data_IF_568533240726
#
_entry.id   IF_568533240726
#
_cell.length_a   1.000
_cell.length_b   1.000
_cell.length_c   1.000
_cell.angle_alpha   90.00
_cell.angle_beta   90.00
_cell.angle_gamma   90.00
#
_symmetry.space_group_name_H-M   'P 1'
#
loop_
_entity.id
_entity.type
_entity.pdbx_description
1 polymer ?
#
# COMPACT_ATOMS: atom_id res chain seq x y z
N UNK A 1 -31.11 -32.08 -36.37
CA UNK A 1 -29.82 -31.29 -36.16
C UNK A 1 -28.39 -32.24 -36.72
N UNK A 2 -28.40 -32.68 -37.90
CA UNK A 2 -27.20 -33.41 -38.41
C UNK A 2 -25.81 -32.87 -37.65
N UNK A 3 -25.43 -33.56 -37.62
CA UNK A 3 -23.73 -33.06 -36.86
C UNK A 3 -23.09 -33.60 -38.27
N UNK A 4 -22.13 -32.68 -38.60
CA UNK A 4 -21.37 -33.37 -40.32
C UNK A 4 -20.24 -34.37 -39.90
N UNK A 5 -20.35 -35.18 -40.76
CA UNK A 5 -19.80 -36.80 -40.53
C UNK A 5 -18.79 -37.08 -40.36
N UNK A 6 -18.38 -37.57 -39.19
CA UNK A 6 -16.99 -38.08 -39.23
C UNK A 6 -16.59 -39.18 -40.25
N UNK A 7 -15.50 -38.76 -41.28
CA UNK A 7 -15.80 -39.66 -42.47
C UNK A 7 -14.19 -39.06 -43.15
N UNK A 8 -13.07 -38.92 -42.43
CA UNK A 8 -12.28 -38.91 -43.22
C UNK A 8 -11.10 -39.68 -42.18
N UNK A 9 -10.40 -40.84 -42.93
CA UNK A 9 -9.78 -42.09 -42.40
C UNK A 9 -8.74 -41.16 -42.12
N UNK A 10 -8.21 -40.72 -40.90
CA UNK A 10 -6.73 -40.51 -40.92
C UNK A 10 -5.97 -41.66 -40.70
N UNK A 11 -4.80 -41.37 -41.55
CA UNK A 11 -3.48 -42.58 -41.78
C UNK A 11 -3.11 -42.69 -40.21
N UNK A 12 -3.34 -43.84 -40.01
CA UNK A 12 -3.44 -44.27 -38.36
C UNK A 12 -1.88 -45.78 -38.74
N UNK A 13 -0.86 -45.23 -37.50
CA UNK A 13 0.28 -45.88 -37.08
C UNK A 13 0.38 -47.23 -37.08
N UNK A 14 0.83 -47.92 -37.11
CA UNK A 14 0.34 -49.64 -37.38
C UNK A 14 1.00 -50.12 -35.84
N UNK A 15 1.64 -48.65 -35.11
CA UNK A 15 1.94 -49.29 -33.66
C UNK A 15 1.52 -48.27 -33.03
N UNK A 16 -0.13 -48.29 -32.38
CA UNK A 16 -0.20 -47.23 -31.49
C UNK A 16 -0.04 -46.50 -30.52
N UNK A 17 0.68 -47.58 -29.68
CA UNK A 17 1.59 -47.70 -28.18
C UNK A 17 2.77 -46.47 -28.78
N UNK A 18 3.28 -46.56 -29.52
CA UNK A 18 4.37 -45.13 -30.09
C UNK A 18 3.42 -43.49 -30.12
N UNK A 19 2.31 -43.55 -30.17
CA UNK A 19 2.02 -42.21 -30.12
C UNK A 19 1.80 -41.25 -28.72
N UNK A 20 1.72 -42.49 -27.58
CA UNK A 20 2.11 -41.53 -26.64
C UNK A 20 3.42 -41.03 -26.01
N UNK A 21 4.53 -42.22 -26.26
CA UNK A 21 5.62 -42.01 -26.46
C UNK A 21 6.56 -40.84 -27.42
N UNK A 22 5.85 -40.71 -28.13
CA UNK A 22 5.98 -39.57 -28.78
C UNK A 22 6.59 -38.68 -28.28
N UNK A 23 5.72 -38.21 -27.46
CA UNK A 23 6.02 -36.43 -26.61
C UNK A 23 7.37 -37.03 -26.04
N UNK A 24 7.25 -37.50 -25.09
CA UNK A 24 8.99 -38.13 -23.80
C UNK A 24 9.44 -38.40 -24.65
N UNK A 25 9.69 -39.04 -25.85
CA UNK A 25 10.78 -38.82 -26.80
C UNK A 25 11.37 -37.30 -27.46
N UNK A 26 10.69 -36.74 -27.44
CA UNK A 26 11.06 -35.20 -27.94
C UNK A 26 11.62 -34.44 -26.69
N UNK A 27 10.94 -34.67 -25.46
CA UNK A 27 11.71 -33.93 -24.48
C UNK A 27 12.55 -35.01 -23.59
N UNK A 28 12.83 -35.88 -23.62
CA UNK A 28 14.31 -36.12 -23.24
C UNK A 28 14.19 -37.15 -21.86
N UNK A 29 12.32 -37.82 -22.32
CA UNK A 29 12.16 -38.14 -21.01
C UNK A 29 11.91 -39.94 -21.55
N UNK A 30 12.49 -40.32 -22.34
CA UNK A 30 12.43 -41.84 -23.01
C UNK A 30 13.73 -42.42 -22.39
N UNK A 31 13.25 -43.98 -21.94
CA UNK A 31 14.66 -44.63 -21.43
C UNK A 31 14.93 -45.29 -22.83
N UNK A 32 16.65 -45.64 -22.36
CA UNK A 32 17.42 -45.49 -23.72
C UNK A 32 16.62 -47.07 -24.49
N UNK A 33 16.69 -47.66 -24.03
CA UNK A 33 16.11 -49.04 -24.72
C UNK A 33 14.91 -48.93 -25.19
N UNK A 34 13.73 -47.73 -24.60
CA UNK A 34 12.48 -47.65 -25.50
C UNK A 34 12.84 -46.51 -26.77
N UNK A 35 14.13 -45.92 -26.32
CA UNK A 35 14.53 -44.45 -27.35
C UNK A 35 15.03 -45.26 -28.58
N UNK A 36 15.36 -46.87 -28.52
CA UNK A 36 16.04 -47.15 -29.51
C UNK A 36 15.35 -47.76 -30.63
N UNK A 37 13.74 -48.50 -29.95
CA UNK A 37 13.09 -49.32 -30.57
C UNK A 37 12.27 -48.44 -31.07
N UNK A 38 11.92 -46.88 -30.14
CA UNK A 38 11.14 -45.95 -31.15
C UNK A 38 11.97 -45.50 -32.33
N UNK A 39 13.27 -45.16 -32.40
CA UNK A 39 14.22 -44.80 -33.49
C UNK A 39 14.14 -45.88 -34.65
N UNK A 40 13.94 -46.76 -34.30
CA UNK A 40 14.00 -47.98 -35.47
C UNK A 40 12.29 -47.65 -35.70
N UNK A 41 11.22 -47.90 -35.64
CA UNK A 41 9.61 -47.36 -35.86
C UNK A 41 9.57 -46.45 -36.58
N UNK A 42 10.56 -45.37 -36.33
CA UNK A 42 10.50 -43.75 -37.12
C UNK A 42 11.09 -43.69 -38.50
N UNK A 43 11.92 -44.85 -38.55
CA UNK A 43 12.63 -45.04 -39.63
C UNK A 43 11.32 -45.72 -40.96
N UNK A 44 10.60 -46.30 -40.01
CA UNK A 44 9.86 -47.14 -41.04
C UNK A 44 8.38 -46.54 -40.91
N UNK A 45 7.81 -45.66 -40.31
CA UNK A 45 6.86 -44.87 -40.14
C UNK A 45 7.07 -43.43 -40.47
N UNK A 46 6.07 -43.28 -41.50
CA UNK A 46 6.14 -41.53 -42.28
C UNK A 46 4.99 -40.98 -41.36
N UNK A 47 4.45 -41.29 -40.41
CA UNK A 47 3.39 -40.42 -39.60
C UNK A 47 4.30 -40.04 -38.51
N UNK A 48 5.24 -41.12 -37.63
CA UNK A 48 5.34 -41.03 -36.64
C UNK A 48 6.82 -40.03 -37.13
N UNK A 49 7.43 -39.81 -37.72
CA UNK A 49 8.48 -38.79 -38.88
C UNK A 49 8.16 -37.50 -38.76
N UNK A 50 6.74 -37.06 -39.33
CA UNK A 50 6.22 -36.05 -39.16
C UNK A 50 5.69 -35.37 -37.69
N UNK A 51 5.31 -36.36 -36.82
CA UNK A 51 5.01 -35.83 -35.44
C UNK A 51 6.50 -35.17 -35.12
N UNK A 52 7.22 -36.04 -34.86
CA UNK A 52 8.67 -35.77 -34.63
C UNK A 52 9.26 -34.46 -35.18
N UNK A 53 9.11 -34.09 -36.57
CA UNK A 53 9.66 -32.86 -36.70
C UNK A 53 8.50 -31.69 -36.75
N UNK A 54 7.02 -31.64 -36.66
CA UNK A 54 6.15 -30.75 -36.04
C UNK A 54 6.35 -30.80 -34.50
N UNK A 55 7.07 -31.63 -33.43
CA UNK A 55 7.09 -31.12 -32.02
C UNK A 55 8.33 -30.80 -31.94
N UNK A 56 9.60 -30.97 -32.89
CA UNK A 56 10.68 -30.46 -33.40
C UNK A 56 11.09 -29.35 -33.83
N UNK A 57 10.25 -28.92 -34.56
CA UNK A 57 9.95 -27.58 -35.06
C UNK A 57 8.98 -26.64 -33.47
N UNK A 58 8.17 -26.74 -33.17
CA UNK A 58 7.55 -26.55 -32.13
C UNK A 58 8.16 -26.14 -30.47
N UNK A 59 9.60 -27.05 -30.72
CA UNK A 59 10.46 -26.96 -29.75
C UNK A 59 11.25 -26.36 -30.07
N UNK A 60 11.89 -26.13 -31.55
CA UNK A 60 13.07 -24.71 -31.58
C UNK A 60 12.30 -23.59 -31.99
N UNK A 61 10.86 -23.16 -32.30
CA UNK A 61 9.92 -22.05 -32.10
C UNK A 61 9.89 -21.90 -30.31
N UNK A 62 9.83 -22.54 -29.57
CA UNK A 62 9.52 -22.36 -27.94
C UNK A 62 10.85 -21.82 -27.94
N UNK A 63 12.21 -22.51 -27.84
CA UNK A 63 13.21 -22.28 -27.63
C UNK A 63 13.94 -21.27 -28.12
N UNK A 64 13.75 -21.00 -29.62
CA UNK A 64 13.91 -19.78 -30.87
C UNK A 64 13.39 -18.37 -29.50
N UNK A 65 12.24 -18.72 -29.52
CA UNK A 65 11.18 -17.66 -28.62
C UNK A 65 11.37 -17.56 -27.31
N UNK A 66 12.88 -16.87 -26.76
CA UNK A 66 13.35 -16.11 -25.55
C UNK A 66 12.64 -15.28 -25.24
N UNK A 67 11.23 -14.92 -25.77
CA UNK A 67 10.57 -13.69 -25.03
C UNK A 67 9.75 -14.43 -24.17
N UNK A 68 9.33 -15.66 -24.67
CA UNK A 68 8.43 -16.78 -23.93
C UNK A 68 9.04 -17.16 -22.78
N UNK A 69 10.24 -17.70 -22.49
CA UNK A 69 10.76 -17.99 -21.39
C UNK A 69 11.19 -17.12 -20.41
N UNK A 70 11.39 -15.64 -21.04
CA UNK A 70 11.98 -14.62 -20.29
C UNK A 70 10.53 -13.61 -19.44
N UNK A 71 9.19 -14.19 -19.83
CA UNK A 71 8.27 -13.64 -19.82
C UNK A 71 8.14 -14.79 -18.39
N UNK A 72 8.11 -15.80 -18.61
CA UNK A 72 7.70 -16.47 -17.56
C UNK A 72 8.96 -16.67 -16.54
N UNK A 73 10.17 -16.49 -16.51
CA UNK A 73 11.25 -16.39 -15.59
C UNK A 73 11.10 -15.01 -14.61
N UNK A 74 10.61 -13.69 -15.57
CA UNK A 74 9.85 -12.53 -15.08
C UNK A 74 8.88 -12.63 -13.84
N UNK A 75 7.95 -13.32 -14.61
CA UNK A 75 6.95 -13.41 -13.47
C UNK A 75 6.85 -14.26 -11.93
N UNK A 76 7.85 -15.56 -12.39
CA UNK A 76 8.02 -16.38 -11.30
C UNK A 76 8.94 -15.48 -10.55
N UNK A 77 9.97 -14.73 -10.82
CA UNK A 77 11.03 -13.64 -9.89
C UNK A 77 9.81 -12.66 -9.35
N UNK A 78 8.75 -11.88 -9.92
CA UNK A 78 8.37 -10.76 -9.20
C UNK A 78 7.09 -11.53 -8.53
N UNK A 79 7.06 -12.64 -8.77
CA UNK A 79 5.86 -13.60 -8.29
C UNK A 79 6.58 -13.65 -6.40
N UNK A 80 7.84 -14.03 -6.43
CA UNK A 80 8.77 -14.61 -5.18
C UNK A 80 9.31 -13.62 -4.34
N UNK A 81 9.28 -12.39 -5.16
CA UNK A 81 9.99 -11.04 -4.69
C UNK A 81 9.47 -9.71 -4.44
N UNK A 82 8.32 -9.33 -6.08
CA UNK A 82 8.23 -8.47 -6.04
C UNK A 82 6.88 -7.69 -4.52
N UNK A 83 7.14 -6.74 -4.28
CA UNK A 83 6.06 -6.01 -3.11
C UNK A 83 4.93 -5.82 -3.81
N UNK A 84 4.51 -6.17 -5.56
CA UNK A 84 3.23 -6.05 -6.04
C UNK A 84 2.51 -7.20 -5.77
N UNK A 85 3.39 -8.95 -5.39
CA UNK A 85 2.86 -9.74 -5.47
C UNK A 85 1.96 -9.89 -3.82
N UNK A 86 1.88 -9.13 -3.22
CA UNK A 86 1.37 -9.46 -1.88
C UNK A 86 0.45 -8.12 -1.97
N UNK A 87 -0.23 -7.34 -2.83
CA UNK A 87 -1.12 -6.65 -2.95
C UNK A 87 -3.00 -7.26 -3.14
N UNK A 88 -2.85 -8.38 -3.02
CA UNK A 88 -4.07 -8.90 -2.89
C UNK A 88 -4.25 -9.57 -1.60
N UNK A 89 -3.20 -8.82 -1.00
CA UNK A 89 -3.27 -9.52 0.52
C UNK A 89 -3.77 -8.12 1.20
N UNK A 90 -4.58 -8.41 2.40
CA UNK A 90 -5.07 -7.62 3.44
C UNK A 90 -4.67 -6.15 3.54
N UNK A 91 -4.77 -5.09 3.16
CA UNK A 91 -3.99 -3.70 2.59
C UNK A 91 -3.01 -3.70 2.17
N UNK A 92 -2.83 -4.35 0.98
CA UNK A 92 -1.82 -4.27 0.23
C UNK A 92 -0.87 -5.24 1.13
N UNK A 93 -0.61 -6.13 1.94
CA UNK A 93 0.57 -6.42 2.81
C UNK A 93 1.27 -5.36 3.65
N UNK A 94 0.79 -4.34 3.73
CA UNK A 94 1.44 -3.06 4.81
C UNK A 94 0.65 -2.90 5.95
N UNK A 95 0.75 -4.45 6.43
CA UNK A 95 -0.44 -4.35 7.60
C UNK A 95 0.46 -3.44 8.97
N UNK A 96 1.70 -3.93 9.21
CA UNK A 96 2.50 -3.03 10.10
C UNK A 96 2.11 -2.08 10.07
N UNK A 97 2.55 -0.94 9.19
CA UNK A 97 2.36 0.62 8.48
C UNK A 97 0.87 0.60 9.39
N UNK A 98 0.27 0.21 8.69
CA UNK A 98 -1.47 0.58 8.68
C UNK A 98 -1.92 0.64 10.21
N UNK A 99 -1.21 -0.64 11.13
CA UNK A 99 -1.69 -0.72 12.40
C UNK A 99 -1.09 0.11 13.60
N UNK A 100 0.36 0.43 13.01
CA UNK A 100 1.25 1.73 13.86
C UNK A 100 0.34 2.89 13.95
N UNK A 101 0.30 3.50 12.16
CA UNK A 101 0.05 4.87 12.07
C UNK A 101 -1.25 5.29 12.41
N UNK A 102 -2.33 3.80 12.34
CA UNK A 102 -4.11 3.98 13.22
C UNK A 102 -3.56 4.46 14.69
N UNK A 103 -2.93 3.66 15.29
CA UNK A 103 -2.12 3.53 16.79
C UNK A 103 -1.84 4.90 17.10
N UNK A 104 -0.58 5.34 16.66
CA UNK A 104 -0.10 6.64 16.85
C UNK A 104 -1.04 7.75 16.71
N UNK A 105 -2.07 7.59 15.30
CA UNK A 105 -3.01 8.93 15.07
C UNK A 105 -4.07 8.63 16.29
N UNK A 106 -4.69 7.39 16.35
CA UNK A 106 -5.71 7.66 17.74
C UNK A 106 -4.92 8.06 18.76
N UNK A 107 -3.55 7.75 19.10
CA UNK A 107 -2.93 8.31 20.63
C UNK A 107 -2.98 9.97 20.87
N UNK A 108 -2.86 10.54 19.44
CA UNK A 108 -2.98 11.99 18.92
C UNK A 108 -4.15 12.51 19.28
N UNK A 109 -5.13 11.71 19.17
CA UNK A 109 -6.91 12.49 19.00
C UNK A 109 -7.47 12.46 20.38
N UNK A 110 -7.25 10.70 21.02
CA UNK A 110 -7.17 10.58 22.33
C UNK A 110 -6.89 11.76 23.56
N UNK A 111 -5.29 12.15 23.38
CA UNK A 111 -4.78 12.93 24.20
C UNK A 111 -5.03 14.20 23.72
N UNK A 112 -5.86 14.63 22.68
CA UNK A 112 -6.06 15.96 22.71
C UNK A 112 -7.59 16.37 23.65
N UNK A 113 -8.20 14.96 24.04
CA UNK A 113 -9.04 14.78 24.99
C UNK A 113 -8.83 15.65 26.71
N UNK A 114 -7.35 15.21 27.03
CA UNK A 114 -6.82 15.21 28.10
C UNK A 114 -5.93 16.68 28.38
N UNK A 115 -5.60 17.31 26.94
CA UNK A 115 -5.22 18.47 26.92
C UNK A 115 -6.03 19.57 26.96
N UNK A 116 -7.19 19.80 26.16
CA UNK A 116 -8.21 20.47 26.63
C UNK A 116 -9.01 20.61 27.65
N UNK A 117 -9.02 19.65 28.71
CA UNK A 117 -9.57 19.60 30.20
C UNK A 117 -8.31 19.92 30.99
N UNK A 118 -7.05 20.08 30.75
CA UNK A 118 -5.95 19.82 32.04
C UNK A 118 -6.29 20.97 33.04
N UNK A 119 -6.23 22.19 32.76
CA UNK A 119 -6.58 23.18 33.10
C UNK A 119 -7.68 23.09 34.71
N UNK A 120 -8.36 22.15 34.23
CA UNK A 120 -9.65 22.19 35.44
C UNK A 120 -9.83 20.41 35.31
N UNK A 121 -8.25 19.53 35.45
CA UNK A 121 -8.38 18.24 35.44
C UNK A 121 -9.37 17.74 36.77
N UNK A 122 -9.36 18.13 37.87
CA UNK A 122 -10.12 17.95 39.04
C UNK A 122 -11.38 17.61 38.34
N UNK A 123 -12.17 18.90 37.65
CA UNK A 123 -13.38 18.86 37.20
C UNK A 123 -13.83 18.04 36.40
N UNK A 124 -13.23 17.30 35.84
CA UNK A 124 -13.55 16.77 34.65
C UNK A 124 -12.58 15.58 34.01
N UNK A 125 -11.70 14.88 35.10
CA UNK A 125 -10.83 13.79 35.41
C UNK A 125 -11.61 12.71 34.62
N UNK A 126 -13.04 12.27 35.65
CA UNK A 126 -13.33 10.90 35.31
C UNK A 126 -14.16 10.99 33.63
N UNK A 127 -14.62 11.98 33.59
CA UNK A 127 -14.85 12.29 31.80
C UNK A 127 -13.79 12.20 30.82
N UNK A 128 -12.27 12.47 31.37
CA UNK A 128 -11.30 11.97 30.55
C UNK A 128 -10.95 10.70 30.60
N UNK A 129 -10.89 10.23 31.62
CA UNK A 129 -10.27 8.45 31.76
C UNK A 129 -11.34 7.65 31.01
N UNK A 130 -12.42 8.15 30.54
CA UNK A 130 -13.73 7.43 30.02
C UNK A 130 -13.80 7.44 28.45
N UNK A 131 -13.95 8.90 28.19
CA UNK A 131 -13.94 9.34 27.02
C UNK A 131 -12.20 8.90 25.98
N UNK A 132 -11.23 9.33 26.52
CA UNK A 132 -10.19 8.86 25.86
C UNK A 132 -9.95 7.52 25.34
N UNK A 133 -10.46 6.41 26.06
CA UNK A 133 -10.37 5.23 25.47
C UNK A 133 -11.08 5.01 24.70
N UNK A 134 -12.54 5.43 24.35
CA UNK A 134 -13.46 5.43 23.33
C UNK A 134 -13.12 6.27 22.22
N UNK A 135 -12.77 7.11 22.23
CA UNK A 135 -12.22 8.08 20.72
C UNK A 135 -10.67 7.43 20.46
N UNK A 136 -10.18 6.73 21.26
CA UNK A 136 -8.62 5.89 20.68
C UNK A 136 -9.20 4.69 19.77
N UNK A 137 -10.44 3.86 20.42
CA UNK A 137 -11.03 2.83 19.73
C UNK A 137 -11.37 2.69 18.18
N UNK A 138 -11.92 4.30 18.66
CA UNK A 138 -13.12 5.06 17.57
C UNK A 138 -12.06 5.46 16.47
N UNK A 139 -10.94 6.15 16.67
CA UNK A 139 -10.09 6.80 15.33
C UNK A 139 -9.05 5.79 15.30
N UNK A 140 -8.68 4.62 15.78
CA UNK A 140 -7.95 3.88 15.44
C UNK A 140 -8.42 2.52 14.66
N UNK A 141 -10.32 2.07 14.85
CA UNK A 141 -10.41 1.75 13.91
C UNK A 141 -11.19 2.39 12.27
N UNK A 142 -11.33 3.78 12.67
CA UNK A 142 -11.24 4.90 11.46
C UNK A 142 -10.54 4.75 10.97
N UNK A 143 -9.24 4.84 11.46
CA UNK A 143 -7.72 4.74 10.82
C UNK A 143 -7.52 3.39 10.08
N UNK A 144 -7.44 2.98 10.56
CA UNK A 144 -7.98 1.28 9.79
C UNK A 144 -9.11 0.93 8.67
N UNK A 145 -9.89 1.50 8.98
CA UNK A 145 -11.04 1.52 8.07
C UNK A 145 -10.79 2.74 7.02
N UNK A 146 -10.28 3.76 6.82
CA UNK A 146 -10.06 4.45 5.73
C UNK A 146 -9.03 3.86 5.11
N UNK A 147 -7.84 3.51 5.58
CA UNK A 147 -7.06 2.56 4.55
C UNK A 147 -7.28 1.63 3.78
N UNK A 148 -8.36 0.60 4.33
CA UNK A 148 -8.83 -0.54 4.11
C UNK A 148 -9.60 -0.33 2.66
N UNK A 149 -10.59 0.93 2.95
CA UNK A 149 -11.59 1.64 2.08
C UNK A 149 -10.49 1.84 0.57
N UNK A 150 -9.69 2.24 1.12
CA UNK A 150 -8.77 3.07 -0.30
C UNK A 150 -7.95 1.70 -1.19
N UNK A 151 -7.59 1.07 -0.08
CA UNK A 151 -7.03 -0.73 -0.66
C UNK A 151 -8.35 -1.23 -1.45
N UNK A 152 -9.44 -1.29 -1.02
CA UNK A 152 -10.18 -2.13 -1.80
C UNK A 152 -10.91 -1.43 -2.91
N UNK A 153 -11.17 -0.05 -3.24
CA UNK A 153 -11.52 0.62 -3.93
C UNK A 153 -10.69 0.71 -5.50
N UNK A 154 -9.04 0.87 -4.63
CA UNK A 154 -8.07 0.80 -5.47
C UNK A 154 -7.53 -0.61 -6.64
N UNK A 155 -7.89 -1.61 -5.62
CA UNK A 155 -8.04 -3.08 -6.04
C UNK A 155 -8.90 -3.19 -7.16
N UNK A 156 -10.20 -2.63 -6.87
CA UNK A 156 -11.77 -2.90 -7.40
C UNK A 156 -11.56 -2.24 -8.70
N UNK A 157 -10.35 -1.20 -9.24
CA UNK A 157 -10.18 -0.65 -10.69
C UNK A 157 -10.71 1.23 -10.29
N UNK A 158 -11.03 1.19 -9.22
CA UNK A 158 -11.85 2.98 -8.97
C UNK A 158 -10.95 3.67 -8.11
N UNK A 159 -10.84 5.13 -8.92
CA UNK A 159 -10.50 6.06 -9.05
C UNK A 159 -10.20 6.63 -7.36
N UNK A 160 -11.39 6.69 -6.92
CA UNK A 160 -12.56 7.28 -5.59
C UNK A 160 -11.82 6.74 -4.64
N UNK A 161 -10.36 6.00 -4.49
CA UNK A 161 -10.07 5.21 -3.27
C UNK A 161 -9.24 6.28 -2.06
N UNK A 162 -8.46 7.07 -2.36
CA UNK A 162 -7.98 8.48 -1.85
C UNK A 162 -9.27 9.59 -1.09
N UNK A 163 -10.14 9.89 -2.07
CA UNK A 163 -10.92 10.66 -1.71
C UNK A 163 -12.32 9.93 -0.60
N UNK A 164 -12.57 8.35 -0.54
CA UNK A 164 -12.96 7.72 -0.10
C UNK A 164 -12.82 7.57 1.57
N UNK A 165 -11.29 7.60 1.59
CA UNK A 165 -10.47 7.23 2.46
C UNK A 165 -10.17 8.24 3.35
N UNK A 166 -10.20 9.68 2.70
CA UNK A 166 -10.53 11.12 3.15
C UNK A 166 -11.73 11.35 3.81
N UNK A 167 -12.62 11.11 3.27
CA UNK A 167 -14.18 10.68 3.40
C UNK A 167 -14.40 9.74 4.63
N UNK A 168 -13.91 8.89 5.02
CA UNK A 168 -14.00 7.82 6.13
C UNK A 168 -13.36 8.73 7.57
N UNK A 169 -12.72 9.32 7.33
CA UNK A 169 -11.44 9.95 8.50
C UNK A 169 -12.34 11.21 8.52
N UNK A 170 -12.38 11.60 7.52
CA UNK A 170 -13.47 13.03 8.21
C UNK A 170 -14.64 12.96 8.45
N UNK A 171 -15.55 11.95 7.97
CA UNK A 171 -16.66 11.62 8.57
C UNK A 171 -16.58 10.97 10.26
N UNK A 172 -15.60 10.34 10.46
CA UNK A 172 -15.51 9.37 11.42
C UNK A 172 -15.10 11.35 12.60
N UNK A 173 -14.08 11.54 12.30
CA UNK A 173 -14.22 12.78 12.98
C UNK A 173 -14.95 14.05 13.25
N UNK A 174 -15.53 14.17 12.58
CA UNK A 174 -17.35 15.04 12.83
C UNK A 174 -17.59 14.22 13.40
N UNK A 175 -17.91 13.12 13.61
CA UNK A 175 -18.87 12.25 14.43
C UNK A 175 -18.96 12.46 15.60
N UNK A 176 -17.09 12.15 15.89
CA UNK A 176 -16.48 12.34 17.09
C UNK A 176 -16.70 13.56 17.88
N UNK A 177 -16.57 14.83 17.07
CA UNK A 177 -16.41 16.13 17.53
C UNK A 177 -18.28 16.48 17.80
N UNK A 178 -19.01 16.00 16.87
CA UNK A 178 -20.12 16.17 17.32
C UNK A 178 -20.86 15.42 18.76
N UNK A 179 -20.20 13.87 19.26
CA UNK A 179 -20.34 13.28 20.06
C UNK A 179 -20.01 13.69 21.20
N UNK A 180 -18.48 14.56 21.48
CA UNK A 180 -18.10 14.76 22.53
C UNK A 180 -18.29 16.25 23.01
N UNK A 181 -18.70 17.58 21.52
CA UNK A 181 -18.64 18.73 22.14
C UNK A 181 -19.66 19.09 22.88
N UNK A 182 -20.99 17.94 23.29
CA UNK A 182 -21.70 18.69 24.67
C UNK A 182 -21.29 18.03 26.22
N UNK A 183 -20.02 17.75 25.72
CA UNK A 183 -19.05 17.35 26.92
C UNK A 183 -18.03 18.28 27.49
N UNK A 184 -17.66 18.58 26.58
CA UNK A 184 -16.39 20.06 26.02
C UNK A 184 -17.10 21.26 26.87
N UNK A 185 -16.15 22.22 27.45
CA UNK A 185 -16.81 23.11 28.14
C UNK A 185 -17.06 23.90 26.99
N UNK A 186 -18.07 25.57 27.01
CA UNK A 186 -18.32 26.42 26.30
C UNK A 186 -17.44 27.54 26.46
N UNK A 187 -16.12 27.61 27.18
CA UNK A 187 -16.10 28.48 27.77
C UNK A 187 -13.84 28.66 27.87
N UNK A 188 -13.16 29.13 27.86
CA UNK A 188 -11.76 29.03 27.48
C UNK A 188 -11.28 28.50 29.50
N UNK A 189 -10.53 26.84 28.97
CA UNK A 189 -9.93 26.57 30.19
C UNK A 189 -8.68 26.70 30.53
N UNK A 190 -7.92 26.68 29.11
CA UNK A 190 -6.26 26.96 29.14
C UNK A 190 -5.92 28.62 29.05
N UNK A 191 -5.78 28.79 30.72
CA UNK A 191 -5.09 30.32 31.30
C UNK A 191 -4.26 30.79 30.19
N UNK A 192 -4.40 32.31 29.68
CA UNK A 192 -2.80 32.45 29.15
C UNK A 192 -2.95 34.15 29.29
N UNK A 193 -2.13 34.64 28.77
CA UNK A 193 -2.07 36.45 29.01
C UNK A 193 -2.51 37.17 27.47
N UNK A 194 -2.91 36.10 26.35
CA UNK A 194 -4.00 36.48 25.32
C UNK A 194 -5.86 35.72 25.50
N UNK A 195 -6.45 36.16 24.74
CA UNK A 195 -7.22 35.37 24.47
C UNK A 195 -7.54 33.80 24.08
N UNK A 196 -7.94 32.84 24.98
CA UNK A 196 -7.82 31.19 24.40
C UNK A 196 -8.99 30.85 23.59
N UNK A 197 -9.18 29.75 23.52
CA UNK A 197 -10.38 29.10 22.87
C UNK A 197 -11.26 28.46 23.68
N UNK A 198 -12.10 28.31 23.69
CA UNK A 198 -13.34 27.19 23.99
C UNK A 198 -12.52 26.14 24.29
N UNK A 199 -12.80 25.05 25.03
CA UNK A 199 -12.37 23.70 25.09
C UNK A 199 -13.12 22.99 23.56
N UNK A 200 -14.25 23.17 23.29
CA UNK A 200 -15.01 22.60 22.07
C UNK A 200 -14.20 23.27 20.89
N UNK A 201 -14.25 24.61 20.58
CA UNK A 201 -12.98 25.23 19.43
C UNK A 201 -12.01 25.25 19.26
N UNK A 202 -11.17 24.63 20.35
CA UNK A 202 -9.75 23.98 20.33
C UNK A 202 -9.75 22.59 20.26
N UNK A 203 -10.54 21.82 20.92
CA UNK A 203 -10.79 20.00 20.34
C UNK A 203 -10.71 20.42 18.70
N UNK A 204 -11.94 20.71 18.11
CA UNK A 204 -12.25 20.87 16.67
C UNK A 204 -10.77 21.11 15.74
N UNK A 205 -9.88 22.69 16.16
CA UNK A 205 -8.97 22.95 15.67
C UNK A 205 -7.74 22.02 15.38
N UNK A 206 -7.38 21.25 17.25
CA UNK A 206 -7.04 19.80 16.51
C UNK A 206 -7.36 18.79 16.33
N UNK A 207 -8.22 18.78 16.03
CA UNK A 207 -9.27 17.56 15.04
C UNK A 207 -8.91 17.86 13.52
N UNK A 208 -8.78 18.52 13.37
CA UNK A 208 -8.74 19.07 11.89
C UNK A 208 -7.38 19.27 11.51
N UNK A 209 -6.32 19.88 12.32
CA UNK A 209 -4.62 19.66 11.91
C UNK A 209 -4.56 18.03 12.09
N UNK A 210 -5.28 17.28 13.07
CA UNK A 210 -4.06 16.19 12.68
C UNK A 210 -4.98 14.65 11.85
N UNK A 211 -6.10 14.82 11.30
CA UNK A 211 -7.17 14.75 10.11
C UNK A 211 -6.24 14.99 8.90
N UNK A 212 -5.45 16.46 8.73
CA UNK A 212 -5.33 17.04 7.47
C UNK A 212 -3.70 16.35 7.53
N UNK A 213 -2.89 16.14 8.74
CA UNK A 213 -1.84 15.69 8.88
C UNK A 213 -1.54 14.37 8.83
N UNK A 214 -2.79 13.51 9.06
CA UNK A 214 -2.64 12.23 8.79
C UNK A 214 -3.17 11.65 7.24
N UNK A 215 -3.58 12.69 6.69
CA UNK A 215 -4.01 12.35 5.23
C UNK A 215 -2.68 12.47 4.47
N UNK A 216 -1.90 13.97 4.46
CA UNK A 216 -0.40 14.33 4.31
C UNK A 216 0.63 13.09 4.01
N UNK A 217 0.22 12.60 5.49
CA UNK A 217 2.01 11.65 5.53
C UNK A 217 1.55 10.24 6.18
N UNK A 218 -0.15 9.95 5.82
CA UNK A 218 -0.55 8.66 5.83
C UNK A 218 -1.26 8.68 4.74
N UNK A 219 -2.21 9.07 4.32
CA UNK A 219 -3.44 8.32 3.36
C UNK A 219 -2.77 9.17 1.94
N UNK A 220 -1.98 10.23 1.70
CA UNK A 220 -1.76 9.94 0.42
C UNK A 220 -0.60 8.97 0.26
N UNK A 221 0.71 9.11 0.73
CA UNK A 221 1.57 8.58 0.42
C UNK A 221 1.02 6.61 0.62
N UNK A 222 0.19 6.20 1.00
CA UNK A 222 -0.65 4.54 1.23
C UNK A 222 -0.79 4.53 -0.14
N UNK A 223 -1.92 5.85 -0.56
CA UNK A 223 -2.85 5.72 -1.57
C UNK A 223 -2.13 5.69 -2.65
N UNK A 224 -0.74 6.43 -3.51
CA UNK A 224 0.09 5.86 -3.91
C UNK A 224 0.79 4.69 -4.17
N UNK A 225 1.19 4.13 -3.06
CA UNK A 225 2.06 2.64 -3.13
C UNK A 225 0.89 1.70 -3.77
N UNK A 226 -0.65 1.72 -2.95
CA UNK A 226 -1.05 0.68 -3.69
C UNK A 226 -1.56 0.44 -4.98
N UNK A 227 -1.47 2.37 -4.91
CA UNK A 227 -1.54 2.07 -6.85
C UNK A 227 -0.48 1.88 -7.78
N UNK A 228 0.66 2.02 -7.31
CA UNK A 228 1.45 1.50 -8.01
C UNK A 228 1.62 -0.33 -8.24
N UNK A 229 1.62 -0.34 -7.00
CA UNK A 229 1.09 -2.09 -6.47
C UNK A 229 0.74 -2.54 -7.78
N UNK A 230 -0.78 -2.15 -7.93
CA UNK A 230 -2.01 -2.37 -8.79
C UNK A 230 -1.40 -2.15 -10.03
N UNK A 231 -0.59 -1.05 -10.41
CA UNK A 231 -0.13 -0.94 -11.86
C UNK A 231 1.08 -1.52 -12.42
N UNK A 232 1.99 -2.06 -11.28
CA UNK A 232 2.66 -2.78 -11.54
C UNK A 232 2.11 -4.47 -11.49
N UNK A 233 1.37 -5.24 -10.91
CA UNK A 233 0.57 -6.19 -11.38
C UNK A 233 -0.12 -5.97 -12.61
N UNK A 234 -0.25 -5.15 -13.35
CA UNK A 234 -1.34 -4.71 -14.65
C UNK A 234 0.17 -4.67 -15.56
N UNK A 235 1.28 -5.23 -15.36
CA UNK A 235 2.71 -5.30 -15.81
C UNK A 235 3.57 -3.95 -16.51
N UNK A 236 2.71 -2.65 -16.27
CA UNK A 236 3.42 -1.10 -16.42
C UNK A 236 4.87 -1.01 -15.55
N UNK A 237 6.00 -1.94 -15.33
CA UNK A 237 6.80 -1.92 -14.94
C UNK A 237 8.14 -0.61 -15.29
N UNK A 238 7.87 -0.65 -16.63
CA UNK A 238 8.84 0.05 -17.07
C UNK A 238 8.52 1.47 -16.73
N UNK A 239 7.30 2.28 -17.04
CA UNK A 239 6.64 3.44 -16.57
C UNK A 239 6.73 3.86 -15.38
N UNK A 240 6.97 2.77 -14.06
CA UNK A 240 6.86 2.67 -12.57
C UNK A 240 8.36 2.92 -12.59
N UNK A 241 9.32 2.31 -13.42
CA UNK A 241 10.78 2.72 -13.07
C UNK A 241 11.07 3.77 -13.71
N UNK A 242 10.60 4.58 -14.59
CA UNK A 242 11.21 5.99 -15.53
C UNK A 242 10.35 6.94 -14.44
N UNK A 243 9.47 6.80 -13.73
CA UNK A 243 8.79 7.63 -12.80
C UNK A 243 9.74 7.81 -11.36
N UNK A 244 9.75 6.59 -10.90
CA UNK A 244 10.76 6.57 -9.49
C UNK A 244 11.92 6.84 -10.17
N UNK A 245 12.58 6.81 -11.45
CA UNK A 245 14.08 7.36 -11.40
C UNK A 245 14.42 8.65 -12.01
N UNK A 246 13.23 9.52 -12.10
CA UNK A 246 12.91 10.75 -13.01
C UNK A 246 13.01 10.56 -14.36
N UNK A 247 12.73 9.85 -14.53
CA UNK A 247 12.43 9.81 -16.45
C UNK A 247 11.78 11.02 -17.10
N UNK A 248 11.69 11.75 -18.07
CA UNK A 248 11.68 12.75 -18.90
C UNK A 248 10.18 12.76 -19.33
N UNK A 249 9.72 11.49 -19.40
CA UNK A 249 8.21 10.86 -20.10
C UNK A 249 7.46 10.33 -19.11
N UNK A 250 7.75 10.51 -17.53
CA UNK A 250 6.88 9.40 -16.60
C UNK A 250 6.49 10.12 -16.09
N UNK A 251 4.96 10.24 -16.07
CA UNK A 251 3.60 10.36 -15.95
C UNK A 251 2.97 9.74 -14.63
N UNK A 252 2.84 10.11 -12.99
CA UNK A 252 1.96 9.31 -12.55
C UNK A 252 0.85 8.57 -12.70
N UNK A 253 0.53 7.82 -12.09
CA UNK A 253 -0.69 7.22 -12.54
C UNK A 253 -1.72 8.06 -12.12
N UNK A 254 -3.00 7.66 -13.04
CA UNK A 254 -3.83 8.94 -13.28
C UNK A 254 -4.24 8.59 -11.63
N UNK A 255 -4.74 9.90 -10.94
CA UNK A 255 -5.34 10.70 -10.12
C UNK A 255 -4.28 9.47 -8.44
N UNK A 256 -3.42 9.18 -8.61
CA UNK A 256 -2.52 9.06 -8.06
C UNK A 256 -1.25 9.80 -7.22
N UNK A 257 -1.75 10.88 -6.80
CA UNK A 257 -0.56 12.03 -6.34
C UNK A 257 1.00 11.67 -6.14
N UNK A 258 2.00 12.11 -6.75
CA UNK A 258 2.97 11.67 -6.75
C UNK A 258 3.81 12.70 -5.43
N UNK A 259 3.85 12.74 -4.24
CA UNK A 259 4.63 13.50 -3.29
C UNK A 259 6.42 12.50 -3.03
N UNK A 260 7.20 13.17 -3.65
CA UNK A 260 8.42 13.14 -3.47
C UNK A 260 8.86 12.75 -2.01
N UNK A 261 9.75 11.84 -1.31
CA UNK A 261 9.91 11.65 0.00
C UNK A 261 10.67 12.96 1.03
N UNK A 262 11.66 13.54 -0.04
CA UNK A 262 12.05 14.73 0.43
C UNK A 262 11.20 15.73 0.16
N UNK A 263 10.47 15.82 0.23
CA UNK A 263 9.56 17.40 -0.20
C UNK A 263 9.00 16.85 1.32
N UNK A 264 8.16 15.89 1.63
CA UNK A 264 7.41 15.13 2.64
C UNK A 264 8.18 15.82 3.82
N UNK A 265 9.75 15.16 4.00
CA UNK A 265 11.02 15.32 4.71
C UNK A 265 10.96 16.35 5.14
N UNK A 266 11.21 17.78 4.00
CA UNK A 266 11.31 19.28 4.02
C UNK A 266 10.11 19.47 4.99
N UNK A 267 9.05 19.04 4.58
CA UNK A 267 7.83 19.77 5.08
C UNK A 267 7.46 19.32 6.99
N UNK A 268 8.25 17.73 7.01
CA UNK A 268 7.61 17.51 8.02
C UNK A 268 8.96 18.88 9.42
N UNK A 269 9.96 19.09 8.65
CA UNK A 269 11.02 19.60 9.10
C UNK A 269 10.45 21.23 9.57
N UNK A 270 10.24 21.95 8.76
CA UNK A 270 9.22 23.01 8.82
C UNK A 270 8.53 23.13 9.73
N UNK A 271 7.45 21.80 9.59
CA UNK A 271 6.39 21.90 10.65
C UNK A 271 6.70 21.41 11.75
N UNK A 272 8.17 21.07 12.12
CA UNK A 272 8.44 20.76 13.22
C UNK A 272 8.89 22.33 14.03
N UNK A 273 9.78 22.82 13.01
CA UNK A 273 10.42 23.94 13.83
C UNK A 273 9.31 25.19 13.97
N UNK A 274 8.06 25.09 13.13
CA UNK A 274 6.83 25.45 13.04
C UNK A 274 6.31 25.54 14.71
N UNK A 275 6.40 23.88 14.50
CA UNK A 275 5.09 23.35 15.81
C UNK A 275 6.11 24.41 17.43
N UNK A 276 7.70 24.07 17.13
CA UNK A 276 8.11 24.57 18.33
C UNK A 276 8.43 26.30 18.77
N UNK A 277 8.21 26.63 17.70
CA UNK A 277 8.44 28.32 17.99
C UNK A 277 6.58 28.32 17.96
N UNK A 278 5.93 28.13 17.79
CA UNK A 278 4.38 28.29 18.32
C UNK A 278 3.94 27.64 19.47
N UNK A 279 4.84 26.39 19.87
CA UNK A 279 4.53 26.02 21.52
C UNK A 279 5.06 26.61 22.28
N UNK A 280 6.61 27.41 22.42
CA UNK A 280 7.18 28.07 22.85
C UNK A 280 6.93 29.28 23.07
N UNK A 281 6.33 29.82 22.50
CA UNK A 281 5.15 30.75 22.29
C UNK A 281 4.20 31.11 23.39
N UNK A 282 3.62 30.25 22.93
CA UNK A 282 2.12 29.73 24.02
C UNK A 282 2.31 29.26 25.71
N UNK A 283 3.63 28.90 25.79
CA UNK A 283 3.82 28.22 26.97
C UNK A 283 4.31 29.81 27.86
N UNK A 284 5.37 30.67 27.34
CA UNK A 284 5.62 31.72 27.92
C UNK A 284 4.02 32.74 28.18
N UNK A 285 3.52 32.78 27.54
CA UNK A 285 2.35 32.96 27.65
C UNK A 285 1.07 32.80 28.37
N UNK A 286 1.63 31.49 29.11
CA UNK A 286 1.15 30.42 29.82
C UNK A 286 0.56 30.75 31.60
N UNK A 287 -0.46 30.93 31.99
CA UNK A 287 -0.59 31.18 33.75
C UNK A 287 -0.20 30.24 34.13
N UNK A 288 0.36 30.90 35.49
CA UNK A 288 1.24 29.32 36.31
C UNK A 288 -0.36 28.79 36.98
N UNK A 289 -0.38 27.51 36.72
CA UNK A 289 -1.48 27.20 37.73
C UNK A 289 -1.22 25.32 38.24
N UNK A 290 -2.15 25.12 39.19
CA UNK A 290 -1.48 23.92 39.34
C UNK A 290 -1.46 22.37 38.75
N UNK A 291 -1.94 22.97 37.50
CA UNK A 291 -2.14 21.80 36.40
C UNK A 291 -1.19 22.52 35.01
N UNK A 292 -0.36 23.45 35.22
CA UNK A 292 0.36 23.83 34.18
C UNK A 292 1.34 22.84 33.82
N UNK A 293 1.98 21.87 34.52
CA UNK A 293 2.50 20.94 34.58
C UNK A 293 2.22 20.13 33.39
N UNK A 294 0.75 19.47 33.80
CA UNK A 294 0.49 18.25 33.24
C UNK A 294 -0.50 18.97 32.06
N UNK A 295 -0.61 20.09 31.79
CA UNK A 295 -0.69 20.48 30.09
C UNK A 295 0.27 20.83 29.58
N UNK A 296 1.48 21.35 29.84
CA UNK A 296 2.87 21.09 29.37
C UNK A 296 3.26 19.57 28.70
N UNK A 297 3.32 18.58 29.64
CA UNK A 297 3.79 17.49 29.37
C UNK A 297 2.47 16.25 28.68
N UNK A 298 0.90 17.11 28.49
CA UNK A 298 0.31 16.59 27.49
C UNK A 298 0.98 17.04 26.23
N UNK A 299 1.17 18.44 26.05
CA UNK A 299 1.56 19.14 24.79
C UNK A 299 3.07 18.00 24.35
N UNK A 300 3.88 18.18 25.10
CA UNK A 300 5.20 17.55 24.32
C UNK A 300 4.77 16.20 24.20
N UNK A 301 4.20 15.43 24.55
CA UNK A 301 3.63 13.97 24.34
C UNK A 301 3.04 13.98 22.87
N UNK A 302 2.15 15.12 23.19
CA UNK A 302 1.38 15.26 21.75
C UNK A 302 2.54 15.26 20.84
N UNK A 303 3.17 16.62 20.63
CA UNK A 303 4.00 16.90 19.22
C UNK A 303 5.08 15.61 19.41
N UNK A 304 5.68 15.02 20.39
CA UNK A 304 6.17 14.05 20.01
C UNK A 304 5.45 12.29 19.25
N UNK A 305 4.07 12.52 19.24
CA UNK A 305 3.24 11.60 18.62
C UNK A 305 3.03 12.12 16.89
N UNK A 306 2.77 13.43 17.15
CA UNK A 306 3.14 13.97 16.06
C UNK A 306 4.16 13.98 14.89
N UNK A 307 5.33 13.58 15.33
CA UNK A 307 6.43 13.51 14.79
C UNK A 307 6.92 12.04 14.47
N UNK A 308 6.47 11.38 15.34
CA UNK A 308 6.08 10.26 15.30
C UNK A 308 5.54 9.44 14.30
N UNK A 309 4.67 9.85 14.34
CA UNK A 309 3.47 9.65 12.67
C UNK A 309 4.18 10.23 11.46
N UNK A 310 4.82 11.44 11.50
CA UNK A 310 4.84 11.47 10.12
C UNK A 310 6.79 10.97 9.86
N UNK A 311 7.29 10.98 10.84
CA UNK A 311 8.88 10.26 10.73
C UNK A 311 8.12 8.56 10.59
N UNK A 312 7.41 7.76 11.03
CA UNK A 312 6.75 6.86 10.51
C UNK A 312 6.34 6.24 9.09
N UNK A 313 5.63 7.56 8.69
CA UNK A 313 4.91 7.19 7.47
C UNK A 313 5.95 7.93 6.00
N UNK A 314 6.96 8.46 6.83
CA UNK A 314 8.74 8.69 5.93
C UNK A 314 9.26 7.62 5.36
N UNK A 315 9.68 7.22 6.88
CA UNK A 315 10.37 5.96 6.76
C UNK A 315 9.64 4.85 5.68
N UNK A 316 8.54 4.79 6.28
CA UNK A 316 7.42 3.75 5.41
C UNK A 316 7.61 3.82 4.11
N UNK A 317 6.75 5.22 3.71
CA UNK A 317 6.92 5.39 2.20
C UNK A 317 8.08 5.26 1.71
N UNK A 318 9.59 5.87 2.34
CA UNK A 318 10.65 5.65 1.34
C UNK A 318 11.06 4.06 1.23
N UNK A 319 10.87 3.40 2.11
CA UNK A 319 11.03 2.21 2.31
C UNK A 319 10.29 1.33 0.93
N UNK A 320 9.21 1.87 0.89
CA UNK A 320 8.35 1.02 -0.26
C UNK A 320 8.23 1.38 -1.61
N UNK A 321 9.00 2.67 -1.59
CA UNK A 321 9.17 3.64 -2.95
C UNK A 321 10.57 2.37 -3.15
N UNK A 322 11.46 2.31 -2.64
CA UNK A 322 12.77 1.58 -3.26
C UNK A 322 12.33 0.42 -3.19
N UNK A 323 11.32 -0.48 -2.72
CA UNK A 323 11.04 -1.83 -3.08
C UNK A 323 10.46 -1.88 -4.24
N UNK A 324 9.44 -0.75 -4.70
CA UNK A 324 9.26 -0.93 -5.97
C UNK A 324 9.82 -0.10 -7.23
N UNK A 325 10.53 0.56 -6.72
CA UNK A 325 12.23 1.08 -7.67
C UNK A 325 13.16 -0.66 -8.03
N UNK A 326 13.26 -1.14 -7.04
CA UNK A 326 13.74 -2.36 -6.81
C UNK A 326 13.19 -3.41 -7.87
N UNK A 327 12.20 -3.57 -7.94
CA UNK A 327 10.87 -4.87 -8.27
C UNK A 327 10.93 -4.15 -10.01
N UNK A 328 10.95 -2.91 -10.17
CA UNK A 328 10.73 -2.22 -11.93
C UNK A 328 12.36 -2.49 -12.10
N UNK A 329 13.39 -1.99 -11.77
CA UNK A 329 14.41 -2.43 -12.15
C UNK A 329 15.15 -3.64 -12.81
N UNK A 330 14.63 -4.84 -11.82
CA UNK A 330 14.35 -5.96 -12.06
C UNK A 330 13.78 -6.22 -13.66
N UNK A 331 12.39 -5.99 -13.45
CA UNK A 331 11.98 -6.38 -14.70
C UNK A 331 12.17 -5.29 -15.69
N UNK A 332 12.64 -4.60 -15.34
CA UNK A 332 13.32 -3.63 -16.74
C UNK A 332 14.43 -4.39 -17.40
N UNK A 333 15.69 -4.61 -16.12
CA UNK A 333 16.76 -5.30 -16.70
C UNK A 333 16.46 -6.74 -17.55
N UNK A 334 15.52 -7.57 -17.49
CA UNK A 334 15.62 -8.45 -17.38
C UNK A 334 14.21 -8.77 -19.04
N UNK A 335 13.69 -7.67 -19.33
CA UNK A 335 13.15 -7.24 -20.35
C UNK A 335 14.31 -6.48 -21.47
N UNK A 336 15.15 -6.18 -21.12
CA UNK A 336 16.28 -5.45 -21.81
C UNK A 336 17.63 -6.25 -21.78
N UNK A 337 17.91 -7.41 -22.04
CA UNK A 337 19.45 -8.22 -22.26
C UNK A 337 20.20 -7.54 -23.00
N UNK A 338 21.05 -6.92 -22.29
CA UNK A 338 21.90 -6.55 -23.33
C UNK A 338 22.88 -7.39 -24.22
#
# INVERSE_FOLDING_TARGET
MNEPGEGVDRPRCSQPEWNEAITDYCFGGVRQEDRDRFEAHVLECDLCWHEVQRLDSLIKTLRSDKSLTQRHFTSDIVSMAGISSVFPRFVAGHRIHVGVAAVIFACIVALSVFMEIAYQYDRFAAFAWTAAPVVFLWMAAAGIGALATDWRLTRAGRASGLAASIGVLVSAAALQYMVLRPFLPIFPITEATFQTWTAQAAFLKDTVYTVAFTALFTLVPFHFIVTMQRELQGGRHRMAFELLTGGRFAVAPTRAPYIRAWLLGVLLVCGAIYSIVSTAHLLEALKVTEYSNLFIHTIQIRWLLFLALGLEGLAWYHSALNELKRESAVVYRLSNPI
#
